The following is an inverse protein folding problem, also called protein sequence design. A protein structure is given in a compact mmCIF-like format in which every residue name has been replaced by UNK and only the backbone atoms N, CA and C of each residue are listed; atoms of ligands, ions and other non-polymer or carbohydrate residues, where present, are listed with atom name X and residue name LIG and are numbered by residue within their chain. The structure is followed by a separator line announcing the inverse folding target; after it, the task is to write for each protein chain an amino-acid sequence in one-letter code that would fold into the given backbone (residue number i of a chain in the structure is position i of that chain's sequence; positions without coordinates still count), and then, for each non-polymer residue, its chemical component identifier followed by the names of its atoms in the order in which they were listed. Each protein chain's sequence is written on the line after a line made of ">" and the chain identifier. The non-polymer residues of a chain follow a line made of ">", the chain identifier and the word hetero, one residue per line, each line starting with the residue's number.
data_IF_323948388385
#
_entry.id   IF_323948388385
#
_cell.length_a   1.000
_cell.length_b   1.000
_cell.length_c   1.000
_cell.angle_alpha   90.00
_cell.angle_beta   90.00
_cell.angle_gamma   90.00
#
_symmetry.space_group_name_H-M   'P 1'
#
loop_
_entity.id
_entity.type
_entity.pdbx_description
1 polymer ?
#
# COMPACT_ATOMS: atom_id res chain seq x y z
N UNK A 1 1.91 9.67 -24.27
CA UNK A 1 2.91 9.50 -23.34
C UNK A 1 3.93 8.70 -23.72
N UNK A 2 5.00 9.06 -23.35
CA UNK A 2 5.90 8.03 -24.47
C UNK A 2 6.25 6.93 -23.15
N UNK A 3 7.01 6.12 -24.49
CA UNK A 3 7.28 4.49 -23.28
C UNK A 3 8.34 4.93 -22.82
N UNK A 4 9.31 5.61 -22.92
CA UNK A 4 10.56 6.27 -21.95
C UNK A 4 10.36 6.41 -20.27
N UNK A 5 8.86 7.44 -20.37
CA UNK A 5 8.40 7.96 -19.04
C UNK A 5 7.88 6.88 -18.44
N UNK A 6 6.69 5.86 -19.34
CA UNK A 6 6.29 5.01 -18.51
C UNK A 6 7.21 3.77 -17.99
N UNK A 7 7.99 3.63 -18.76
CA UNK A 7 9.21 2.43 -17.78
C UNK A 7 10.11 3.19 -17.08
N UNK A 8 10.76 4.04 -17.29
CA UNK A 8 11.30 5.00 -15.89
C UNK A 8 10.23 4.96 -14.91
N UNK A 9 8.95 5.36 -14.79
CA UNK A 9 8.16 5.48 -13.94
C UNK A 9 8.20 3.85 -12.90
N UNK A 10 8.43 2.83 -14.25
CA UNK A 10 8.06 1.76 -13.61
C UNK A 10 9.51 0.88 -12.88
N UNK A 11 10.71 1.07 -13.66
CA UNK A 11 11.95 0.75 -13.00
C UNK A 11 12.03 1.66 -11.69
N UNK A 12 11.87 3.42 -11.43
CA UNK A 12 11.65 3.87 -10.23
C UNK A 12 10.83 3.05 -9.02
N UNK A 13 9.72 3.43 -9.58
CA UNK A 13 8.62 2.60 -8.24
C UNK A 13 8.30 1.52 -8.24
N UNK A 14 8.48 0.42 -9.17
CA UNK A 14 8.67 -0.85 -9.02
C UNK A 14 9.59 -1.54 -8.60
N UNK A 15 10.68 -1.40 -9.56
CA UNK A 15 12.06 -2.39 -9.76
C UNK A 15 12.61 -1.68 -8.08
N UNK A 16 12.94 -0.18 -8.17
CA UNK A 16 13.85 0.14 -7.08
C UNK A 16 13.03 0.07 -5.60
N UNK A 17 11.93 -0.27 -5.57
CA UNK A 17 11.20 -0.85 -4.68
C UNK A 17 11.00 -1.80 -3.94
N UNK A 18 11.42 -2.94 -4.99
CA UNK A 18 11.23 -4.19 -4.95
C UNK A 18 13.12 -4.55 -4.58
N UNK A 19 13.51 -3.99 -5.16
CA UNK A 19 15.33 -4.36 -4.67
C UNK A 19 15.06 -3.92 -3.10
N UNK A 20 14.54 -3.09 -2.55
CA UNK A 20 14.52 -2.53 -1.40
C UNK A 20 14.02 -3.62 -0.57
N UNK A 21 12.55 -3.93 -0.53
CA UNK A 21 11.88 -4.78 -0.05
C UNK A 21 12.45 -5.97 0.34
N UNK A 22 12.83 -6.58 -1.22
CA UNK A 22 13.40 -7.91 -1.22
C UNK A 22 14.47 -8.40 0.06
N UNK A 23 15.60 -7.67 -0.30
CA UNK A 23 17.12 -7.14 0.70
C UNK A 23 16.32 -6.77 2.10
N UNK A 24 15.10 -6.07 2.39
CA UNK A 24 14.83 -5.91 3.52
C UNK A 24 14.23 -7.17 4.87
N UNK A 25 13.46 -7.73 3.51
CA UNK A 25 12.89 -8.53 4.08
C UNK A 25 13.92 -10.15 4.55
N UNK A 26 15.13 -10.31 3.60
CA UNK A 26 16.05 -11.63 3.58
C UNK A 26 17.06 -11.12 4.15
N UNK A 27 17.15 -10.43 5.48
CA UNK A 27 18.74 -9.84 6.06
C UNK A 27 19.13 -11.04 6.46
N UNK A 28 20.07 -11.49 6.54
CA UNK A 28 20.94 -12.64 6.80
C UNK A 28 21.45 -12.45 8.17
N UNK A 29 21.52 -11.71 8.58
CA UNK A 29 21.85 -11.26 10.12
C UNK A 29 21.08 -10.89 11.00
N UNK A 30 19.41 -11.02 10.46
CA UNK A 30 18.38 -10.70 11.36
C UNK A 30 18.33 -11.60 12.58
N UNK A 31 18.30 -10.70 13.55
CA UNK A 31 17.84 -11.49 14.95
C UNK A 31 16.70 -12.81 14.54
N UNK A 32 16.78 -13.90 15.49
CA UNK A 32 16.15 -15.33 15.42
C UNK A 32 14.61 -14.57 15.90
N UNK A 33 13.26 -14.53 15.15
CA UNK A 33 12.00 -13.95 16.17
C UNK A 33 12.01 -12.35 15.93
N UNK A 34 12.97 -11.89 15.56
CA UNK A 34 12.92 -9.71 15.58
C UNK A 34 12.11 -9.95 14.79
N UNK A 35 10.33 -9.48 14.39
CA UNK A 35 9.48 -8.61 13.43
C UNK A 35 9.79 -7.48 12.83
N UNK A 36 9.60 -7.72 11.19
CA UNK A 36 10.04 -6.55 10.24
C UNK A 36 9.11 -5.44 10.20
N UNK A 37 8.97 -4.21 9.93
CA UNK A 37 7.74 -3.75 9.57
C UNK A 37 8.10 -3.14 8.00
N UNK A 38 7.46 -3.05 7.24
CA UNK A 38 7.68 -2.75 5.57
C UNK A 38 6.60 -1.92 5.66
N UNK A 39 6.65 -0.30 5.97
CA UNK A 39 5.63 0.70 5.22
C UNK A 39 5.75 1.54 3.75
N UNK A 40 5.09 0.86 3.17
CA UNK A 40 4.81 1.74 1.80
C UNK A 40 3.91 2.71 1.44
N UNK A 41 4.56 3.79 1.40
CA UNK A 41 4.33 5.43 0.88
C UNK A 41 3.49 5.26 -0.74
N UNK A 42 1.88 4.47 -0.86
CA UNK A 42 1.42 5.09 -1.95
C UNK A 42 0.36 6.15 -2.31
N UNK A 43 -0.30 5.92 -2.94
CA UNK A 43 -1.39 6.78 -3.32
C UNK A 43 -2.80 6.55 -3.75
N UNK A 44 -3.90 7.11 -3.61
CA UNK A 44 -5.26 7.44 -3.18
C UNK A 44 -5.37 7.46 -5.21
N UNK A 45 -4.44 7.23 -6.10
CA UNK A 45 -5.14 7.20 -7.04
C UNK A 45 -5.02 5.61 -7.73
N UNK A 46 -4.33 4.93 -7.07
CA UNK A 46 -4.22 3.23 -7.06
C UNK A 46 -6.05 2.92 -6.92
N UNK A 47 -6.70 3.91 -6.24
CA UNK A 47 -7.88 3.39 -6.17
C UNK A 47 -9.06 4.56 -6.55
N UNK A 48 -8.49 5.17 -7.16
CA UNK A 48 -9.49 6.36 -8.09
C UNK A 48 -9.51 6.58 -9.22
N UNK A 49 -10.16 6.35 -10.15
CA UNK A 49 -9.93 6.50 -11.82
C UNK A 49 -10.01 7.59 -12.43
N UNK A 50 -9.61 8.64 -11.56
CA UNK A 50 -9.68 10.32 -11.71
C UNK A 50 -8.55 11.04 -11.92
N UNK A 51 -7.25 11.33 -12.93
CA UNK A 51 -6.14 11.95 -12.92
C UNK A 51 -6.51 11.77 -14.80
N UNK A 52 -6.34 12.21 -16.00
CA UNK A 52 -5.63 12.22 -16.92
C UNK A 52 -4.27 12.56 -16.74
N UNK A 53 -3.57 12.44 -17.50
CA UNK A 53 -1.60 12.67 -17.58
C UNK A 53 -0.95 11.88 -16.30
N UNK A 54 -1.76 11.32 -15.40
CA UNK A 54 -0.76 10.46 -14.42
C UNK A 54 -0.60 9.31 -14.31
N UNK A 55 -1.18 8.49 -15.36
CA UNK A 55 -0.90 6.90 -16.15
C UNK A 55 0.48 6.09 -14.99
N UNK A 56 1.19 6.79 -15.81
CA UNK A 56 2.88 6.36 -15.17
C UNK A 56 2.94 6.18 -13.98
N UNK A 57 2.46 7.57 -13.41
CA UNK A 57 2.39 7.23 -11.69
C UNK A 57 1.72 6.38 -11.14
N UNK A 58 0.70 6.59 -11.12
CA UNK A 58 -0.48 5.72 -10.44
C UNK A 58 -0.97 3.80 -11.41
N UNK A 59 -0.81 3.82 -12.20
CA UNK A 59 0.05 2.42 -12.47
C UNK A 59 1.22 2.04 -11.98
N UNK A 60 2.68 2.27 -11.80
CA UNK A 60 3.62 1.76 -11.28
C UNK A 60 3.46 1.88 -9.69
N UNK A 61 2.21 2.73 -9.20
CA UNK A 61 2.12 2.78 -7.51
C UNK A 61 1.24 1.32 -7.38
N UNK A 62 0.37 1.29 -8.20
CA UNK A 62 -0.55 0.44 -8.15
C UNK A 62 0.27 -0.82 -8.43
N UNK A 63 0.81 -1.09 -9.60
CA UNK A 63 1.56 -2.52 -9.93
C UNK A 63 2.36 -2.75 -8.48
N UNK A 64 3.01 -1.57 -7.90
CA UNK A 64 4.27 -2.07 -6.62
C UNK A 64 3.33 -2.42 -5.48
N UNK A 65 2.50 -1.89 -5.13
CA UNK A 65 0.99 -2.03 -3.60
C UNK A 65 0.98 -3.07 -4.05
N UNK A 66 0.09 -3.70 -5.53
CA UNK A 66 -0.17 -5.21 -5.68
C UNK A 66 0.71 -6.24 -4.82
N UNK A 67 2.10 -5.70 -5.73
CA UNK A 67 3.54 -6.76 -5.52
C UNK A 67 4.08 -7.09 -3.70
N UNK A 68 3.93 -5.72 -3.48
CA UNK A 68 4.09 -5.90 -1.47
C UNK A 68 2.92 -6.71 -0.89
N UNK A 69 1.50 -6.37 -1.55
CA UNK A 69 0.53 -6.68 -0.78
C UNK A 69 0.46 -8.25 -1.07
N UNK A 70 1.12 -8.80 -2.30
CA UNK A 70 0.94 -10.02 -2.55
C UNK A 70 2.07 -11.18 -1.46
N UNK A 71 3.30 -10.22 -1.64
CA UNK A 71 4.68 -10.98 -0.33
C UNK A 71 3.97 -10.99 1.28
N UNK A 72 2.95 -10.12 1.44
CA UNK A 72 2.57 -10.00 2.93
C UNK A 72 1.37 -11.20 3.23
N UNK A 73 1.04 -11.76 1.56
CA UNK A 73 0.46 -13.17 1.66
C UNK A 73 1.28 -14.22 1.80
N UNK A 74 2.25 -14.68 1.43
CA UNK A 74 3.51 -15.41 1.75
C UNK A 74 4.17 -15.45 3.00
N UNK A 75 3.81 -14.15 3.76
CA UNK A 75 4.27 -13.83 4.63
C UNK A 75 3.64 -13.75 6.42
N UNK A 76 3.87 -14.61 7.66
CA UNK A 76 2.95 -14.85 8.69
C UNK A 76 3.72 -13.10 9.36
N UNK A 77 2.48 -11.96 9.70
CA UNK A 77 2.62 -10.99 9.99
C UNK A 77 3.77 -10.84 11.00
N UNK A 78 3.58 -11.96 12.09
CA UNK A 78 4.89 -12.28 13.23
C UNK A 78 6.50 -11.78 12.38
N UNK A 79 6.47 -12.28 11.06
CA UNK A 79 7.84 -12.36 10.55
C UNK A 79 8.01 -11.22 9.77
N UNK A 80 7.42 -10.21 9.25
CA UNK A 80 7.03 -9.40 8.65
C UNK A 80 5.90 -8.53 7.99
N UNK A 81 5.37 -7.82 9.17
CA UNK A 81 4.21 -6.43 8.89
C UNK A 81 4.27 -5.91 8.02
N UNK A 82 3.37 -5.85 7.01
CA UNK A 82 3.65 -4.95 5.82
C UNK A 82 2.04 -4.31 5.80
N UNK A 83 2.45 -3.14 5.51
CA UNK A 83 1.10 -1.98 5.60
C UNK A 83 1.43 -1.17 4.26
N UNK A 84 0.28 -0.86 3.50
CA UNK A 84 0.29 0.21 2.26
C UNK A 84 -0.82 1.31 2.32
N UNK A 85 0.05 2.53 2.14
CA UNK A 85 -0.92 3.74 2.60
C UNK A 85 -0.69 5.02 2.04
N UNK A 86 -1.67 5.63 1.67
CA UNK A 86 -1.68 6.95 0.85
C UNK A 86 -1.64 8.04 1.99
N UNK A 87 -0.85 8.96 1.68
CA UNK A 87 -0.04 10.18 2.76
C UNK A 87 -0.83 10.94 2.85
N UNK A 88 -1.93 11.28 1.96
CA UNK A 88 -2.52 12.55 1.84
C UNK A 88 -1.85 13.44 0.82
N UNK A 89 -2.59 14.54 0.62
CA UNK A 89 -2.23 15.62 -0.44
C UNK A 89 -1.44 16.61 0.18
N UNK A 90 0.30 16.12 0.05
CA UNK A 90 0.95 16.87 0.57
C UNK A 90 2.13 18.11 -0.47
N UNK A 91 2.16 19.21 -0.34
CA UNK A 91 2.59 20.22 -1.11
C UNK A 91 3.96 20.02 -0.78
N UNK A 92 4.44 18.84 -2.14
CA UNK A 92 6.05 18.40 -2.45
C UNK A 92 6.08 19.58 -3.70
N UNK A 93 7.52 19.06 -3.91
CA UNK A 93 8.43 19.55 -5.07
C UNK A 93 7.77 18.77 -6.41
N UNK A 94 7.74 17.39 -6.18
CA UNK A 94 6.59 17.26 -7.47
C UNK A 94 5.25 17.59 -7.65
N UNK A 95 4.91 18.33 -6.63
CA UNK A 95 3.27 18.48 -6.22
C UNK A 95 3.48 20.01 -7.25
N UNK A 96 4.75 20.85 -6.72
CA UNK A 96 4.84 22.28 -7.00
C UNK A 96 5.05 22.23 -8.78
N UNK A 97 4.97 21.46 -9.25
CA UNK A 97 5.54 21.14 -11.17
C UNK A 97 4.37 21.30 -11.62
N UNK A 98 2.92 21.24 -11.06
CA UNK A 98 1.76 21.23 -11.19
C UNK A 98 0.56 21.99 -10.71
N UNK A 99 1.29 22.33 -9.31
CA UNK A 99 -0.11 23.15 -8.41
C UNK A 99 0.96 24.16 -7.85
N UNK A 100 0.10 25.20 -7.96
CA UNK A 100 0.42 26.48 -7.21
C UNK A 100 0.40 25.83 -5.76
N UNK A 101 1.06 26.84 -4.96
CA UNK A 101 0.86 26.23 -3.09
C UNK A 101 -0.08 26.28 -2.30
N UNK A 102 -1.04 27.76 -3.13
CA UNK A 102 -2.26 28.13 -2.82
C UNK A 102 -3.47 27.08 -3.12
N UNK A 103 -3.26 26.53 -4.64
CA UNK A 103 -4.45 25.40 -5.32
C UNK A 103 -5.15 24.37 -4.51
N UNK A 104 -4.34 24.44 -3.69
CA UNK A 104 -5.10 22.85 -2.73
C UNK A 104 -4.54 23.07 -1.13
N UNK A 105 -5.64 23.05 -0.56
CA UNK A 105 -5.63 22.99 1.20
C UNK A 105 -4.52 21.37 1.13
N UNK A 106 -3.61 21.55 0.96
CA UNK A 106 -2.36 20.54 1.40
C UNK A 106 -2.00 20.46 3.03
N UNK A 107 -1.97 19.03 3.34
CA UNK A 107 -1.99 18.36 4.39
C UNK A 107 -0.70 18.47 5.09
N UNK A 108 -0.76 18.57 6.14
CA UNK A 108 0.15 18.67 7.09
C UNK A 108 1.13 17.68 6.98
N UNK A 109 2.44 17.41 7.24
CA UNK A 109 3.94 16.45 7.09
C UNK A 109 3.34 15.76 8.09
N UNK A 110 2.92 16.43 9.05
CA UNK A 110 2.84 15.51 10.26
C UNK A 110 1.87 14.50 10.49
N UNK A 111 0.43 14.37 9.28
CA UNK A 111 -0.46 13.48 9.51
C UNK A 111 0.46 11.99 8.88
N UNK A 112 1.21 12.13 7.45
CA UNK A 112 1.49 10.82 7.55
C UNK A 112 2.86 10.18 8.04
N UNK A 113 3.79 11.50 8.66
CA UNK A 113 4.28 10.91 9.50
C UNK A 113 4.24 9.94 10.72
N UNK A 114 2.90 10.91 11.95
CA UNK A 114 2.63 10.17 12.85
C UNK A 114 1.78 8.41 12.32
N UNK A 115 1.37 8.49 11.05
CA UNK A 115 0.58 7.00 10.54
C UNK A 115 1.83 6.37 10.24
N UNK A 116 3.06 6.53 9.93
CA UNK A 116 4.13 5.68 9.23
C UNK A 116 5.11 5.15 10.88
N UNK A 117 4.82 5.85 11.49
CA UNK A 117 5.50 5.65 12.90
C UNK A 117 3.60 4.33 13.68
N UNK A 118 2.67 4.73 13.14
CA UNK A 118 1.55 3.74 13.97
C UNK A 118 1.15 2.41 13.16
N UNK A 119 1.81 3.31 11.63
CA UNK A 119 1.54 1.55 11.00
C UNK A 119 2.73 0.66 11.36
N UNK A 120 3.88 1.36 11.53
CA UNK A 120 5.24 -0.02 11.92
C UNK A 120 5.53 -0.42 13.41
N UNK A 121 4.05 0.00 14.20
CA UNK A 121 3.60 -0.61 15.50
C UNK A 121 2.87 -1.89 15.49
N UNK A 122 2.86 -2.72 16.52
CA UNK A 122 2.28 -4.08 16.62
C UNK A 122 0.40 -3.61 16.79
N UNK A 123 0.13 -2.13 17.16
CA UNK A 123 -1.61 -1.68 16.93
C UNK A 123 -1.95 -1.87 15.80
N UNK A 124 -1.10 -1.85 14.71
CA UNK A 124 -1.50 -1.76 13.55
C UNK A 124 -1.63 -3.36 12.58
N UNK A 125 -1.03 -4.27 13.42
CA UNK A 125 -0.80 -5.95 12.98
C UNK A 125 -2.17 -6.01 11.74
N UNK A 126 -3.27 -5.93 12.45
CA UNK A 126 -4.70 -5.98 11.79
C UNK A 126 -4.65 -5.37 10.58
N UNK A 127 -3.88 -4.53 9.51
CA UNK A 127 -3.72 -4.36 8.49
C UNK A 127 -2.60 -4.85 7.41
N UNK A 128 -2.59 -6.01 8.14
CA UNK A 128 -0.91 -6.65 7.29
C UNK A 128 -1.51 -7.12 5.87
N UNK A 129 -0.50 -6.51 5.24
CA UNK A 129 -0.82 -6.50 3.45
C UNK A 129 -1.90 -6.11 2.98
N UNK A 130 -2.57 -4.83 3.69
CA UNK A 130 -3.63 -3.93 2.96
C UNK A 130 -2.86 -2.48 2.98
N UNK A 131 -3.93 -1.82 1.91
CA UNK A 131 -3.89 -0.40 1.65
C UNK A 131 -4.91 0.59 2.50
N UNK A 132 -4.16 1.44 3.06
CA UNK A 132 -5.17 2.84 4.05
C UNK A 132 -4.88 4.19 3.53
N UNK A 133 -5.32 4.74 4.04
CA UNK A 133 -5.49 6.16 4.36
C UNK A 133 -4.78 6.87 4.83
N UNK A 134 -3.80 7.40 5.23
CA UNK A 134 -3.37 8.38 6.54
C UNK A 134 -4.73 9.25 7.31
N UNK A 135 -5.52 9.44 6.27
CA UNK A 135 -7.07 10.27 6.83
C UNK A 135 -7.83 9.60 7.31
N UNK A 136 -7.79 8.47 7.80
CA UNK A 136 -9.05 7.16 8.10
C UNK A 136 -8.39 6.80 9.57
N UNK A 137 -9.76 7.72 10.70
CA UNK A 137 -9.67 7.49 12.10
C UNK A 137 -9.36 6.16 12.67
N UNK A 138 -8.18 5.76 12.74
CA UNK A 138 -7.93 4.72 13.59
C UNK A 138 -8.95 3.43 14.48
N UNK A 139 -9.38 4.49 14.89
CA UNK A 139 -10.41 3.72 16.66
C UNK A 139 -11.60 3.87 16.00
N UNK A 140 -12.41 4.72 15.08
CA UNK A 140 -13.24 4.31 14.40
C UNK A 140 -13.41 3.23 13.44
N UNK A 141 -12.23 2.81 12.85
CA UNK A 141 -12.02 1.92 12.20
C UNK A 141 -12.19 0.61 12.57
N UNK A 142 -11.20 0.54 13.80
CA UNK A 142 -11.33 -0.60 14.98
C UNK A 142 -12.75 -0.80 15.70
N UNK A 143 -13.31 0.20 15.97
CA UNK A 143 -14.66 0.27 16.41
C UNK A 143 -16.20 -0.21 15.39
N UNK A 144 -15.80 0.01 13.89
CA UNK A 144 -16.88 -0.74 13.15
C UNK A 144 -16.80 -2.09 13.05
N UNK A 145 -17.67 -2.51 13.31
CA UNK A 145 -17.79 -4.24 13.13
C UNK A 145 -18.29 -4.72 11.60
N UNK A 146 -18.40 -3.93 11.03
CA UNK A 146 -18.78 -3.68 9.22
C UNK A 146 -17.51 -4.22 8.55
N UNK A 147 -16.74 -3.26 9.00
CA UNK A 147 -15.32 -3.25 8.44
C UNK A 147 -14.65 -4.45 8.99
N UNK A 148 -14.65 -4.69 9.85
CA UNK A 148 -13.75 -5.49 10.45
C UNK A 148 -14.27 -7.17 10.20
N UNK A 149 -15.62 -7.21 10.34
CA UNK A 149 -15.84 -8.44 9.59
C UNK A 149 -15.93 -8.31 7.76
N UNK A 150 -15.38 -7.66 7.35
CA UNK A 150 -14.57 -7.53 5.97
C UNK A 150 -13.87 -7.53 5.83
N UNK A 151 -13.13 -7.13 6.92
CA UNK A 151 -11.07 -7.78 6.59
C UNK A 151 -11.05 -9.32 6.87
N UNK A 152 -11.89 -9.93 7.79
CA UNK A 152 -12.11 -10.90 8.34
C UNK A 152 -12.37 -11.99 6.96
N UNK A 153 -13.70 -11.54 6.44
CA UNK A 153 -14.43 -12.36 5.22
C UNK A 153 -13.31 -12.37 3.91
N UNK A 154 -13.38 -11.04 3.36
CA UNK A 154 -13.11 -10.94 2.11
C UNK A 154 -11.59 -10.34 2.25
N UNK A 155 -10.95 -11.45 1.88
CA UNK A 155 -9.32 -11.18 1.65
C UNK A 155 -8.64 -10.03 0.92
N UNK A 156 -9.43 -9.83 -0.08
CA UNK A 156 -9.41 -8.98 -1.00
C UNK A 156 -9.74 -7.72 -0.92
N UNK A 157 -10.22 -7.54 0.31
CA UNK A 157 -10.82 -6.18 0.88
C UNK A 157 -9.74 -5.48 1.27
N UNK A 158 -9.30 -3.64 0.54
CA UNK A 158 -8.34 -3.34 0.46
C UNK A 158 -6.83 -4.02 0.20
N UNK A 159 -7.26 -4.41 -0.45
CA UNK A 159 -5.99 -4.74 -1.60
C UNK A 159 -5.97 -4.52 -3.52
N UNK A 160 -4.94 -4.38 -3.66
CA UNK A 160 -4.70 -4.45 -5.09
C UNK A 160 -5.35 -5.71 -5.91
N UNK A 161 -6.58 -5.82 -6.32
CA UNK A 161 -7.13 -6.65 -7.19
C UNK A 161 -8.60 -5.80 -7.77
N UNK A 162 -8.84 -6.59 -9.21
CA UNK A 162 -10.17 -6.37 -9.41
C UNK A 162 -11.48 -7.57 -8.55
N UNK A 163 -11.75 -5.93 -7.55
CA UNK A 163 -13.21 -7.09 -7.27
C UNK A 163 -14.12 -7.26 -8.25
N UNK A 164 -14.69 -8.88 -8.48
CA UNK A 164 -15.22 -8.94 -9.74
C UNK A 164 -16.52 -9.65 -8.59
N UNK A 165 -17.90 -9.88 -9.19
CA UNK A 165 -18.85 -10.39 -8.82
C UNK A 165 -18.51 -11.93 -8.40
N UNK A 166 -19.23 -11.48 -7.05
CA UNK A 166 -18.78 -13.25 -6.24
C UNK A 166 -19.17 -14.42 -6.99
N UNK A 167 -18.86 -15.08 -8.11
CA UNK A 167 -18.69 -16.19 -8.71
C UNK A 167 -17.56 -16.16 -9.67
N UNK A 168 -16.16 -16.56 -8.70
CA UNK A 168 -15.45 -17.89 -9.11
C UNK A 168 -14.77 -18.32 -8.11
N UNK A 169 -15.03 -19.14 -7.03
CA UNK A 169 -14.12 -19.57 -6.23
C UNK A 169 -13.13 -20.45 -6.74
N UNK A 170 -11.84 -19.89 -6.83
CA UNK A 170 -10.52 -20.33 -6.79
C UNK A 170 -10.38 -21.11 -5.63
N UNK A 171 -10.73 -21.76 -4.36
CA UNK A 171 -10.58 -22.04 -3.66
C UNK A 171 -10.22 -24.05 -4.16
N UNK A 172 -10.80 -24.32 -5.32
CA UNK A 172 -10.59 -25.63 -5.52
C UNK A 172 -9.38 -25.39 -6.95
N UNK A 173 -8.30 -24.27 -6.96
CA UNK A 173 -7.34 -24.44 -7.56
C UNK A 173 -5.83 -24.31 -7.34
N UNK A 174 -6.12 -24.23 -6.01
CA UNK A 174 -4.96 -24.06 -4.90
C UNK A 174 -5.06 -25.86 -3.92
N UNK A 175 -6.19 -26.10 -4.06
CA UNK A 175 -5.45 -27.72 -3.52
C UNK A 175 -5.82 -28.69 -4.35
N UNK A 176 -3.89 -28.68 -4.70
CA UNK A 176 -3.36 -29.94 -5.57
C UNK A 176 -1.98 -29.38 -5.54
N UNK A 177 -1.44 -30.09 -4.37
CA UNK A 177 -0.41 -30.74 -4.10
C UNK A 177 0.44 -30.59 -3.19
#
# INVERSE_FOLDING_TARGET
>A
MDKRELMKAFDVNVGGNFSMSVKFVSQPLRPVGQQLNLVNVSTAAIQTYRVPNQNPYSTSKAAFTALVGRIADEHPVEDVQIISFHPGVLYSESASASFDKNAINWDEMALPADYAVWAASPEASWLHGRFVWAHWDVDELKADKNILKRLEEEKGFLKVAIQGLPEVSLDGYFIKN
#
